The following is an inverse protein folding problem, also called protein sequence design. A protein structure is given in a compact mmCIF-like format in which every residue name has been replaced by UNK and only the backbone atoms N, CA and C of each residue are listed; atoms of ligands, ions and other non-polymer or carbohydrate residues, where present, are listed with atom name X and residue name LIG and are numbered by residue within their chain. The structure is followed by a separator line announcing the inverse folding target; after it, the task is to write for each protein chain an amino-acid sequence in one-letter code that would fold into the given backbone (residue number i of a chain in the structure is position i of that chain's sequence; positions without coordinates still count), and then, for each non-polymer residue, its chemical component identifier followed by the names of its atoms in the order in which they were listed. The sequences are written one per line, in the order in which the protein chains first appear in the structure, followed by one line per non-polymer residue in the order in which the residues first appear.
data_IF_374180386888
#
_entry.id   IF_374180386888
#
_cell.length_a   1.000
_cell.length_b   1.000
_cell.length_c   1.000
_cell.angle_alpha   90.00
_cell.angle_beta   90.00
_cell.angle_gamma   90.00
#
_symmetry.space_group_name_H-M   'P 1'
#
loop_
_entity.id
_entity.type
_entity.pdbx_description
1 polymer ?
#
# COMPACT_ATOMS: atom_id res chain seq x y z
N UNK A 1 -11.33 -21.92 12.70
CA UNK A 1 -10.65 -20.80 11.54
C UNK A 1 -9.51 -21.11 11.08
N UNK A 2 -9.29 -21.15 9.86
CA UNK A 2 -7.98 -21.14 9.20
C UNK A 2 -7.42 -20.18 8.77
N UNK A 3 -6.61 -19.99 9.43
CA UNK A 3 -5.22 -18.99 8.59
C UNK A 3 -4.92 -18.69 7.15
N UNK A 4 -5.55 -17.47 6.50
CA UNK A 4 -5.08 -17.38 4.91
C UNK A 4 -3.78 -17.22 5.10
N UNK A 5 -3.13 -17.95 4.48
CA UNK A 5 -1.18 -18.01 4.42
C UNK A 5 -0.87 -16.76 4.20
N UNK A 6 0.16 -16.72 3.13
CA UNK A 6 0.93 -15.90 2.60
C UNK A 6 0.34 -14.79 1.26
N UNK A 7 0.57 -13.43 2.21
CA UNK A 7 0.98 -12.35 0.34
C UNK A 7 2.21 -11.81 0.36
N UNK A 8 2.35 -11.84 -0.74
CA UNK A 8 3.37 -11.07 -1.31
C UNK A 8 3.96 -9.64 -0.69
N UNK A 9 4.99 -9.52 -0.39
CA UNK A 9 5.48 -8.12 -0.03
C UNK A 9 4.91 -6.78 -1.02
N UNK A 10 5.19 -6.03 -0.97
CA UNK A 10 5.04 -4.85 -2.32
C UNK A 10 6.18 -4.81 -3.05
N UNK A 11 5.75 -4.98 -4.07
CA UNK A 11 6.54 -4.53 -5.29
C UNK A 11 6.29 -4.20 -6.18
N UNK A 12 6.58 -2.86 -6.21
CA UNK A 12 6.20 -1.55 -7.53
C UNK A 12 6.68 -2.38 -8.83
N UNK A 13 7.61 -3.13 -9.31
CA UNK A 13 7.58 -4.35 -10.57
C UNK A 13 6.01 -4.97 -10.49
N UNK A 14 5.74 -5.12 -9.94
CA UNK A 14 4.73 -6.62 -9.89
C UNK A 14 3.26 -6.16 -9.70
N UNK A 15 3.19 -4.84 -9.47
CA UNK A 15 1.71 -4.86 -8.63
C UNK A 15 1.54 -3.00 -8.58
N UNK A 16 0.46 -2.30 -8.39
CA UNK A 16 0.63 -1.12 -8.36
C UNK A 16 0.01 -0.75 -6.87
N UNK A 17 0.57 0.09 -6.17
CA UNK A 17 -0.05 0.12 -4.59
C UNK A 17 -1.13 0.13 -4.47
N UNK A 18 -2.18 0.66 -5.04
CA UNK A 18 -3.65 0.55 -4.78
C UNK A 18 -3.98 -0.84 -5.07
N UNK A 19 -4.01 -1.62 -5.70
CA UNK A 19 -4.11 -3.64 -5.61
C UNK A 19 -3.30 -4.15 -4.88
N UNK A 20 -2.27 -3.42 -4.00
CA UNK A 20 -1.93 -4.45 -2.81
C UNK A 20 -2.13 -3.88 -1.62
N UNK A 21 -2.57 -2.70 -1.37
CA UNK A 21 -3.18 -2.58 -0.12
C UNK A 21 -4.67 -2.90 -0.17
N UNK A 22 -5.44 -3.05 -1.32
CA UNK A 22 -6.96 -3.92 -1.20
C UNK A 22 -6.67 -5.28 -1.13
N UNK A 23 -5.58 -5.93 -1.41
CA UNK A 23 -5.23 -7.31 -1.06
C UNK A 23 -4.92 -7.47 0.80
N UNK A 24 -4.36 -6.73 0.86
CA UNK A 24 -3.74 -6.44 2.60
C UNK A 24 -4.18 -6.54 3.42
N UNK A 25 -6.26 -5.80 2.93
CA UNK A 25 -7.20 -4.95 3.75
C UNK A 25 -7.82 -6.21 3.61
N UNK A 26 -7.89 -7.14 2.66
CA UNK A 26 -9.04 -8.54 3.00
C UNK A 26 -8.22 -9.21 3.45
N UNK A 27 -6.83 -9.44 3.75
CA UNK A 27 -5.76 -10.25 3.96
C UNK A 27 -6.19 -10.31 5.62
N UNK A 28 -6.19 -9.17 6.50
CA UNK A 28 -6.29 -8.15 7.66
C UNK A 28 -7.90 -9.12 8.13
N UNK A 29 -8.84 -8.43 6.86
CA UNK A 29 -10.01 -8.74 7.12
C UNK A 29 -10.61 -11.11 7.76
N UNK A 30 -9.69 -11.36 6.52
CA UNK A 30 -10.04 -12.79 6.82
C UNK A 30 -9.33 -13.43 7.94
N UNK A 31 -8.15 -12.90 8.04
CA UNK A 31 -7.67 -13.66 9.31
C UNK A 31 -8.03 -12.67 10.51
N UNK A 32 -9.39 -12.29 10.89
CA UNK A 32 -9.83 -12.18 12.10
C UNK A 32 -8.02 -11.01 12.48
N UNK A 33 -7.83 -10.20 12.01
CA UNK A 33 -6.63 -9.29 12.69
C UNK A 33 -7.30 -8.19 13.44
N UNK A 34 -7.45 -8.43 14.78
CA UNK A 34 -7.64 -6.98 16.04
C UNK A 34 -6.89 -6.02 15.75
N UNK A 35 -7.51 -4.64 15.96
CA UNK A 35 -7.10 -3.44 15.03
C UNK A 35 -5.84 -3.14 16.53
N UNK A 36 -5.40 -3.59 17.20
CA UNK A 36 -4.20 -3.22 17.68
C UNK A 36 -2.99 -3.94 17.08
N UNK A 37 -3.68 -5.18 16.15
CA UNK A 37 -2.39 -5.98 15.66
C UNK A 37 -2.18 -5.57 14.11
N UNK A 38 -3.20 -4.75 13.59
CA UNK A 38 -2.90 -4.32 12.29
C UNK A 38 -1.78 -3.35 11.74
N UNK A 39 -0.97 -2.52 12.73
CA UNK A 39 0.06 -1.86 12.67
C UNK A 39 1.10 -2.86 12.66
N UNK A 40 1.16 -3.82 13.59
CA UNK A 40 2.50 -4.81 13.74
C UNK A 40 2.31 -5.84 12.87
N UNK A 41 1.25 -6.10 11.73
CA UNK A 41 0.99 -7.49 11.00
C UNK A 41 1.77 -6.36 9.57
N UNK A 42 0.87 -5.25 9.56
CA UNK A 42 1.20 -4.04 8.40
C UNK A 42 3.32 -4.27 7.95
N UNK A 43 3.91 -3.73 9.13
CA UNK A 43 4.97 -3.78 8.98
C UNK A 43 5.66 -4.86 8.71
N UNK A 44 5.36 -6.09 8.84
CA UNK A 44 5.73 -7.18 8.60
C UNK A 44 5.31 -7.88 7.13
N UNK A 45 4.32 -7.57 6.85
CA UNK A 45 3.83 -7.45 5.86
C UNK A 45 4.39 -6.76 4.45
N UNK A 46 4.04 -5.87 4.71
CA UNK A 46 5.08 -4.58 3.71
C UNK A 46 6.26 -5.16 2.73
N UNK A 47 6.66 -5.79 3.25
CA UNK A 47 8.30 -5.78 3.30
C UNK A 47 9.39 -5.09 3.41
N UNK A 48 10.29 -4.99 3.17
CA UNK A 48 11.68 -4.37 3.85
C UNK A 48 11.97 -2.58 3.01
N UNK A 49 11.78 -2.82 1.63
CA UNK A 49 12.01 -1.60 0.95
C UNK A 49 11.16 -0.63 1.10
N UNK A 50 9.55 -1.20 1.47
CA UNK A 50 7.93 -0.32 1.45
C UNK A 50 8.24 -0.01 2.63
N UNK A 51 8.82 -0.43 3.99
CA UNK A 51 9.10 -0.33 4.92
C UNK A 51 10.21 0.56 5.31
N UNK A 52 11.11 0.72 4.80
CA UNK A 52 12.28 1.58 4.88
C UNK A 52 11.28 2.81 4.36
N UNK A 53 10.90 2.82 3.46
CA UNK A 53 10.30 4.13 2.84
C UNK A 53 9.26 4.71 3.87
N UNK A 54 8.37 3.72 4.76
CA UNK A 54 7.69 4.24 5.36
C UNK A 54 8.28 4.51 6.76
N UNK A 55 9.37 4.79 6.84
CA UNK A 55 10.24 5.03 8.39
C UNK A 55 10.80 6.36 8.13
N UNK A 56 10.92 6.51 6.36
CA UNK A 56 11.74 8.12 6.21
C UNK A 56 10.01 8.81 6.33
N UNK A 57 9.20 8.73 6.14
CA UNK A 57 7.69 9.47 5.80
C UNK A 57 7.20 9.74 7.37
N UNK A 58 7.35 8.59 8.42
CA UNK A 58 7.15 9.02 9.40
C UNK A 58 8.15 9.85 10.43
N UNK A 59 9.24 9.66 9.93
CA UNK A 59 10.55 10.58 11.00
C UNK A 59 9.91 11.99 11.25
N UNK A 60 10.34 12.41 12.42
CA UNK A 60 11.10 11.69 13.75
C UNK A 60 10.12 10.31 14.52
N UNK A 61 8.63 10.44 14.08
CA UNK A 61 8.28 9.12 15.02
C UNK A 61 8.24 8.10 14.65
N UNK A 62 8.09 7.04 15.73
CA UNK A 62 8.15 5.33 14.73
C UNK A 62 6.94 5.19 13.83
N UNK A 63 6.83 4.50 13.35
CA UNK A 63 5.40 4.01 12.08
C UNK A 63 4.57 3.09 13.21
N UNK A 64 5.32 2.81 14.04
CA UNK A 64 4.34 2.14 15.01
C UNK A 64 3.35 2.91 16.45
N UNK A 65 3.74 4.32 16.11
CA UNK A 65 3.17 5.33 16.65
C UNK A 65 2.00 5.86 16.14
N UNK A 66 1.75 5.68 15.17
CA UNK A 66 0.46 5.94 14.33
C UNK A 66 -0.42 5.12 13.36
N UNK A 67 -1.31 5.76 13.59
CA UNK A 67 -2.73 4.84 13.04
C UNK A 67 -2.81 3.76 12.00
N UNK A 68 -3.23 2.74 11.93
CA UNK A 68 -3.06 1.74 10.53
C UNK A 68 -3.63 3.11 9.06
N UNK A 69 -4.67 3.41 9.18
CA UNK A 69 -5.33 3.94 7.99
C UNK A 69 -4.45 5.22 7.96
N UNK A 70 -3.62 5.88 8.85
CA UNK A 70 -2.67 7.45 8.69
C UNK A 70 -1.40 6.59 7.83
N UNK A 71 -1.16 5.32 8.42
CA UNK A 71 0.14 4.52 7.29
C UNK A 71 0.19 4.83 6.14
N UNK A 72 -1.48 3.91 5.88
CA UNK A 72 -1.62 3.07 4.30
C UNK A 72 -1.72 5.09 3.47
N UNK A 73 -2.22 6.02 4.31
CA UNK A 73 -2.57 6.73 3.54
C UNK A 73 -1.30 7.44 3.16
N UNK A 74 -0.24 8.01 4.01
CA UNK A 74 0.87 8.18 3.49
C UNK A 74 1.58 7.62 2.56
N UNK A 75 1.68 6.46 2.88
CA UNK A 75 2.23 5.40 1.27
C UNK A 75 1.30 5.42 -0.08
N UNK A 76 0.22 5.77 0.13
CA UNK A 76 -0.28 6.25 -0.92
C UNK A 76 -0.08 7.40 -1.83
N UNK A 77 0.24 8.38 -1.14
CA UNK A 77 -0.44 9.66 -1.16
C UNK A 77 1.45 9.75 -1.88
N UNK A 78 2.25 8.87 -1.71
CA UNK A 78 4.05 8.90 -2.30
C UNK A 78 3.56 7.79 -3.25
N UNK A 79 2.97 6.80 -3.30
CA UNK A 79 3.37 5.65 -4.28
C UNK A 79 2.22 5.69 -5.36
N UNK A 80 1.08 6.31 -5.24
CA UNK A 80 0.02 6.54 -5.78
C UNK A 80 -0.69 8.15 -6.13
N UNK A 81 0.29 9.18 -6.31
CA UNK A 81 -0.18 9.95 -6.52
C UNK A 81 -1.31 10.35 -7.24
N UNK A 82 -2.15 11.29 -6.89
CA UNK A 82 -3.46 11.49 -7.54
C UNK A 82 -3.63 12.04 -8.83
N UNK A 83 -2.47 12.09 -9.73
CA UNK A 83 -1.93 12.43 -11.17
C UNK A 83 -2.21 11.52 -11.57
N UNK A 84 -2.16 10.11 -11.27
CA UNK A 84 -1.61 8.76 -11.94
C UNK A 84 -2.87 8.42 -12.70
N UNK A 85 -4.32 8.57 -12.16
CA UNK A 85 -5.82 8.89 -13.31
C UNK A 85 -5.55 9.56 -13.94
N UNK A 86 -4.98 10.97 -14.63
CA UNK A 86 -4.92 11.69 -15.29
C UNK A 86 -3.96 11.38 -16.19
N UNK A 87 -2.51 10.97 -15.63
CA UNK A 87 -2.02 10.26 -16.33
C UNK A 87 -2.08 9.34 -17.26
N UNK A 88 -2.66 8.50 -16.76
CA UNK A 88 -3.68 7.21 -17.35
C UNK A 88 -4.11 7.86 -18.99
N UNK A 89 -5.28 8.83 -18.46
CA UNK A 89 -6.48 9.63 -19.34
C UNK A 89 -5.41 10.32 -20.55
N UNK A 90 -4.23 10.73 -20.23
CA UNK A 90 -3.78 11.65 -20.88
C UNK A 90 -2.69 10.77 -22.01
N UNK A 91 -2.39 9.57 -21.56
CA UNK A 91 -1.42 8.42 -22.40
C UNK A 91 -2.64 8.14 -23.52
N UNK A 92 -3.90 7.91 -22.91
CA UNK A 92 -5.21 7.27 -23.92
C UNK A 92 -5.52 8.45 -24.94
N UNK A 93 -5.72 9.27 -24.79
CA UNK A 93 -6.08 10.46 -25.50
C UNK A 93 -5.00 10.64 -26.74
N UNK A 94 -3.25 10.65 -26.90
CA UNK A 94 -2.27 11.11 -27.21
C UNK A 94 -2.67 9.30 -28.42
N UNK A 95 -3.06 8.31 -27.83
CA UNK A 95 -3.08 7.25 -28.97
C UNK A 95 -4.39 7.27 -29.70
N UNK A 96 -5.38 7.75 -29.50
CA UNK A 96 -6.47 8.20 -30.14
C UNK A 96 -6.10 9.10 -30.95
N UNK A 97 -5.18 10.07 -31.37
CA UNK A 97 -5.01 11.09 -32.20
C UNK A 97 -4.15 10.87 -33.04
N UNK A 98 -4.20 9.74 -33.93
CA UNK A 98 -3.66 9.14 -35.08
C UNK A 98 -4.43 8.95 -35.96
N UNK A 99 -5.40 9.82 -36.53
CA UNK A 99 -6.11 9.28 -37.80
C UNK A 99 -5.53 11.00 -38.87
#
# INVERSE_FOLDING_TARGET
MGHIGYIEPFDKTTSDWRSYEERLKAYLSVNDVPVAKKVPAFQSLIGAKTYALLKSLTAPDAPSSREFDSLLKLLSDHLAPQSSVIAERAKFYKRSQRS
#
